data_IF_321494235092
#
_entry.id   IF_321494235092
#
_cell.length_a   1.000
_cell.length_b   1.000
_cell.length_c   1.000
_cell.angle_alpha   90.00
_cell.angle_beta   90.00
_cell.angle_gamma   90.00
#
_symmetry.space_group_name_H-M   'P 1'
#
loop_
_entity.id
_entity.type
_entity.pdbx_description
1 polymer ?
#
# COMPACT_ATOMS: atom_id res chain seq x y z
N UNK A 1 -22.30 4.24 -72.54
CA UNK A 1 -21.23 5.16 -72.56
C UNK A 1 -20.14 5.63 -72.27
N UNK A 2 -19.02 5.74 -72.94
CA UNK A 2 -17.40 5.93 -72.23
C UNK A 2 -17.63 7.57 -72.00
N UNK A 3 -16.83 7.92 -71.11
CA UNK A 3 -15.97 9.02 -70.56
C UNK A 3 -15.02 8.61 -69.69
N UNK A 4 -13.91 9.03 -70.20
CA UNK A 4 -12.47 8.47 -69.44
C UNK A 4 -12.36 10.66 -68.82
N UNK A 5 -11.36 10.24 -67.94
CA UNK A 5 -10.11 11.84 -67.81
C UNK A 5 -10.99 12.32 -66.64
N UNK A 6 -10.14 12.51 -65.35
CA UNK A 6 -8.54 12.51 -65.58
C UNK A 6 -7.60 12.42 -63.97
N UNK A 7 -6.43 11.95 -64.07
CA UNK A 7 -5.90 12.10 -62.77
C UNK A 7 -4.78 13.49 -62.60
N UNK A 8 -4.79 13.47 -61.30
CA UNK A 8 -3.86 14.39 -61.46
C UNK A 8 -2.92 13.92 -59.64
N UNK A 9 -1.66 14.13 -60.34
CA UNK A 9 -0.73 13.59 -59.02
C UNK A 9 -0.21 14.79 -58.62
N UNK A 10 -0.65 14.61 -56.99
CA UNK A 10 0.36 15.52 -56.27
C UNK A 10 1.37 13.86 -55.18
N UNK A 11 1.96 13.73 -54.84
CA UNK A 11 3.02 14.29 -54.23
C UNK A 11 3.26 13.86 -53.10
N UNK A 12 3.65 12.60 -53.09
CA UNK A 12 4.15 11.83 -51.53
C UNK A 12 4.73 12.35 -51.19
N UNK A 13 4.30 13.07 -49.65
CA UNK A 13 5.64 13.80 -48.51
C UNK A 13 5.41 12.27 -47.14
N UNK A 14 6.50 11.26 -47.00
CA UNK A 14 6.16 10.38 -45.83
C UNK A 14 6.18 11.63 -44.66
N UNK A 15 5.66 11.15 -43.46
CA UNK A 15 5.84 11.57 -42.26
C UNK A 15 6.96 10.92 -41.98
N UNK A 16 7.86 12.04 -41.85
CA UNK A 16 9.23 11.37 -40.71
C UNK A 16 8.73 11.23 -39.68
N UNK A 17 8.55 10.07 -38.88
CA UNK A 17 8.65 9.50 -37.90
C UNK A 17 10.08 9.80 -36.53
N UNK A 18 9.77 11.50 -36.24
CA UNK A 18 11.11 11.33 -35.41
C UNK A 18 10.23 11.22 -34.17
N UNK A 19 10.85 10.05 -33.50
CA UNK A 19 10.46 9.37 -32.46
C UNK A 19 11.48 10.06 -31.28
N UNK A 20 10.64 10.95 -30.24
CA UNK A 20 11.27 11.66 -29.51
C UNK A 20 11.57 10.63 -28.37
N UNK A 21 12.87 9.93 -28.24
CA UNK A 21 13.48 9.54 -27.37
C UNK A 21 13.99 10.68 -26.26
N UNK A 22 13.15 10.19 -25.30
CA UNK A 22 13.30 11.03 -23.93
C UNK A 22 14.09 9.79 -23.38
N UNK A 23 15.48 9.95 -23.13
CA UNK A 23 16.22 9.05 -22.04
C UNK A 23 16.37 9.18 -20.74
N UNK A 24 15.62 8.53 -20.14
CA UNK A 24 15.98 8.77 -18.89
C UNK A 24 17.45 7.93 -18.25
N UNK A 25 17.77 8.54 -17.79
CA UNK A 25 19.77 8.08 -17.54
C UNK A 25 19.43 7.08 -16.41
N UNK A 26 19.45 5.68 -17.58
CA UNK A 26 19.59 4.44 -16.75
C UNK A 26 21.02 4.51 -16.21
N UNK A 27 21.02 4.36 -14.82
CA UNK A 27 21.75 3.73 -14.36
C UNK A 27 22.42 2.00 -14.31
N UNK A 28 23.15 1.69 -14.90
CA UNK A 28 23.80 0.76 -15.30
C UNK A 28 25.16 0.51 -14.76
N UNK A 29 25.43 -0.45 -13.52
CA UNK A 29 27.13 -0.26 -12.79
C UNK A 29 26.70 -1.95 -12.14
N UNK A 30 27.38 -2.90 -12.50
CA UNK A 30 27.75 -4.14 -11.40
C UNK A 30 29.17 -3.97 -12.35
N UNK A 31 29.66 -4.97 -11.08
CA UNK A 31 30.09 -4.87 -9.77
C UNK A 31 31.56 -5.06 -9.86
N UNK A 32 32.55 -4.41 -9.23
CA UNK A 32 34.10 -4.76 -8.60
C UNK A 32 34.02 -4.55 -7.31
N UNK A 33 33.97 -5.40 -6.40
CA UNK A 33 34.70 -6.07 -5.16
C UNK A 33 36.48 -5.07 -5.06
N UNK A 34 36.24 -4.13 -4.03
CA UNK A 34 37.03 -3.86 -3.04
C UNK A 34 36.54 -3.27 -1.84
N UNK A 35 37.22 -4.13 -0.93
CA UNK A 35 36.13 -3.31 0.83
C UNK A 35 37.11 -2.83 1.54
N UNK A 36 37.18 -1.70 1.89
CA UNK A 36 37.54 -0.93 3.17
C UNK A 36 37.01 0.47 3.15
N UNK A 37 37.21 0.97 4.11
CA UNK A 37 36.03 2.51 4.11
C UNK A 37 36.88 3.75 4.14
N UNK A 38 36.64 4.86 3.55
CA UNK A 38 36.45 5.94 5.02
C UNK A 38 35.36 6.90 3.75
N UNK A 39 34.52 7.56 5.36
CA UNK A 39 34.02 8.27 5.46
C UNK A 39 34.05 9.62 4.23
N UNK A 40 33.30 9.70 3.16
CA UNK A 40 32.54 10.87 2.61
C UNK A 40 31.44 11.44 2.08
N UNK A 41 30.93 11.73 3.47
CA UNK A 41 30.05 12.93 3.19
C UNK A 41 30.66 14.00 2.22
N UNK A 42 30.51 13.65 1.02
CA UNK A 42 31.23 14.59 0.41
C UNK A 42 30.60 16.06 0.61
N UNK A 43 31.77 17.12 0.53
CA UNK A 43 31.47 18.46 0.95
C UNK A 43 30.85 18.95 -0.11
N UNK A 44 30.98 18.36 -1.40
CA UNK A 44 29.98 18.97 -2.84
C UNK A 44 28.65 18.74 -2.40
N UNK A 45 27.88 17.58 -2.03
CA UNK A 45 26.59 17.03 -1.87
C UNK A 45 26.17 18.26 -1.05
N UNK A 46 27.43 18.52 0.65
CA UNK A 46 26.49 19.68 1.50
C UNK A 46 26.02 21.21 0.60
N UNK A 47 27.29 21.58 -0.09
CA UNK A 47 27.34 22.80 -0.99
C UNK A 47 25.92 22.38 -1.98
N UNK A 48 25.73 21.61 -2.70
CA UNK A 48 24.53 21.44 -3.75
C UNK A 48 23.67 21.65 -2.61
N UNK A 49 23.25 21.05 -1.35
CA UNK A 49 21.56 20.90 -0.81
C UNK A 49 21.81 22.43 -0.47
N UNK A 50 23.25 23.22 -0.17
CA UNK A 50 23.24 24.27 0.22
C UNK A 50 22.61 25.65 -1.09
N UNK A 51 22.68 25.51 -2.07
CA UNK A 51 22.40 25.91 -3.58
C UNK A 51 21.01 25.62 -4.01
N UNK A 52 20.55 24.45 -3.43
CA UNK A 52 19.47 24.22 -3.75
C UNK A 52 18.22 25.45 -3.54
N UNK A 53 18.16 26.39 -2.87
CA UNK A 53 17.25 27.25 -1.90
C UNK A 53 17.22 27.72 -2.95
N UNK A 54 18.80 28.48 -3.72
CA UNK A 54 18.93 29.93 -4.04
C UNK A 54 18.76 29.64 -5.90
N UNK A 55 19.21 28.24 -6.61
CA UNK A 55 18.89 27.97 -7.66
C UNK A 55 17.07 27.59 -7.91
N UNK A 56 16.30 27.22 -6.93
CA UNK A 56 14.86 27.28 -7.08
C UNK A 56 14.47 28.73 -7.25
N UNK A 57 14.94 29.71 -5.77
CA UNK A 57 14.26 31.27 -5.75
C UNK A 57 14.91 31.73 -7.31
N UNK A 58 15.83 31.72 -7.81
CA UNK A 58 16.45 32.22 -8.97
C UNK A 58 15.34 31.54 -10.61
N UNK A 59 14.77 30.71 -10.63
CA UNK A 59 14.20 30.25 -11.56
C UNK A 59 12.29 29.63 -11.07
N UNK A 60 12.46 30.35 -10.34
CA UNK A 60 10.95 30.16 -9.79
C UNK A 60 9.84 30.68 -10.48
N UNK A 61 10.24 32.05 -10.61
CA UNK A 61 9.39 32.77 -11.23
C UNK A 61 8.64 32.38 -12.96
N UNK A 62 10.03 32.14 -13.53
CA UNK A 62 9.97 31.44 -15.09
C UNK A 62 9.30 30.33 -14.81
N UNK A 63 9.13 29.21 -13.74
CA UNK A 63 8.79 27.91 -13.84
C UNK A 63 6.70 28.49 -13.29
N UNK A 64 6.78 29.67 -12.28
CA UNK A 64 5.37 30.02 -12.20
C UNK A 64 4.77 30.47 -13.52
N UNK A 65 5.43 30.89 -14.69
CA UNK A 65 4.46 31.83 -15.41
C UNK A 65 4.29 30.58 -16.35
N UNK A 66 5.17 29.44 -16.09
CA UNK A 66 4.90 28.41 -17.28
C UNK A 66 3.63 27.67 -16.78
N UNK A 67 3.33 27.68 -15.46
CA UNK A 67 2.28 26.90 -14.89
C UNK A 67 1.34 27.54 -15.08
N UNK A 68 1.11 29.38 -15.26
CA UNK A 68 0.19 29.94 -15.69
C UNK A 68 -0.47 29.78 -16.56
N UNK A 69 0.48 29.30 -17.86
CA UNK A 69 0.69 28.92 -19.18
C UNK A 69 -0.34 27.59 -19.67
N UNK A 70 -0.23 26.95 -18.84
CA UNK A 70 -0.90 25.47 -19.26
C UNK A 70 -2.01 25.92 -19.39
N UNK A 71 -3.07 26.63 -18.88
CA UNK A 71 -4.29 26.76 -19.70
C UNK A 71 -4.43 27.21 -21.31
N UNK A 72 -3.40 28.17 -21.48
CA UNK A 72 -3.01 29.14 -22.34
C UNK A 72 -2.54 27.99 -23.89
N UNK A 73 -2.11 27.36 -23.49
CA UNK A 73 -1.26 25.96 -24.15
C UNK A 73 -2.53 25.25 -24.61
N UNK A 74 -3.24 24.44 -23.49
CA UNK A 74 -3.86 23.75 -24.31
C UNK A 74 -5.19 24.15 -25.17
N UNK A 75 -5.83 25.49 -24.77
CA UNK A 75 -6.74 25.81 -25.59
C UNK A 75 -5.87 26.07 -27.16
N UNK A 76 -4.75 26.18 -27.43
CA UNK A 76 -3.80 26.21 -28.35
C UNK A 76 -3.39 24.45 -29.04
N UNK A 77 -3.69 23.41 -28.39
CA UNK A 77 -3.55 22.16 -28.01
C UNK A 77 -5.08 21.94 -28.71
N UNK A 78 -6.05 22.23 -28.17
CA UNK A 78 -7.32 22.02 -28.76
C UNK A 78 -7.77 22.21 -30.39
N UNK A 79 -7.48 23.39 -30.46
CA UNK A 79 -6.94 23.98 -31.92
C UNK A 79 -6.12 23.08 -32.81
N UNK A 80 -5.07 22.35 -32.19
CA UNK A 80 -4.48 21.53 -33.10
C UNK A 80 -4.60 20.27 -32.93
N UNK A 81 -4.34 19.08 -34.29
CA UNK A 81 -4.41 17.43 -34.33
C UNK A 81 -3.19 16.77 -33.17
N UNK A 82 -2.77 17.82 -31.92
CA UNK A 82 -1.75 17.13 -31.04
C UNK A 82 -2.23 16.26 -29.93
N UNK A 83 -3.22 15.25 -30.38
CA UNK A 83 -3.94 14.22 -29.59
C UNK A 83 -3.19 13.81 -28.10
N UNK A 84 -1.77 13.50 -28.04
CA UNK A 84 -1.22 13.31 -27.41
C UNK A 84 -1.01 14.66 -25.97
N UNK A 85 -0.64 15.98 -26.42
CA UNK A 85 -0.49 16.87 -25.86
C UNK A 85 -2.45 17.53 -25.26
N UNK A 86 -3.23 17.45 -25.79
CA UNK A 86 -4.59 17.50 -25.61
C UNK A 86 -4.83 16.81 -24.49
N UNK A 87 -4.47 15.13 -24.16
CA UNK A 87 -4.71 14.07 -23.22
C UNK A 87 -4.41 14.53 -22.12
N UNK A 88 -2.12 14.83 -22.14
CA UNK A 88 -1.51 15.49 -21.29
C UNK A 88 -1.86 16.61 -20.57
N UNK A 89 -2.66 17.59 -21.53
CA UNK A 89 -3.17 18.77 -20.55
C UNK A 89 -4.31 18.55 -20.21
N UNK A 90 -5.33 18.06 -20.65
CA UNK A 90 -6.55 17.72 -20.20
C UNK A 90 -7.07 17.19 -18.71
N UNK A 91 -5.10 16.36 -17.93
CA UNK A 91 -5.44 15.94 -16.72
C UNK A 91 -4.75 16.97 -15.98
N UNK A 92 -4.33 18.59 -16.55
CA UNK A 92 -4.03 18.89 -15.38
C UNK A 92 -5.23 20.11 -14.73
N UNK A 93 -6.02 20.59 -15.39
CA UNK A 93 -6.78 22.12 -15.47
C UNK A 93 -7.95 22.18 -14.53
N UNK A 94 -8.72 20.61 -13.68
CA UNK A 94 -9.43 21.70 -13.58
C UNK A 94 -9.47 22.09 -11.73
N UNK A 95 -8.67 22.26 -11.28
CA UNK A 95 -8.26 22.78 -10.05
C UNK A 95 -7.36 24.01 -9.31
N UNK A 96 -7.82 25.20 -8.63
CA UNK A 96 -7.22 25.74 -8.37
C UNK A 96 -6.35 25.01 -7.05
N UNK A 97 -6.71 24.11 -6.36
CA UNK A 97 -5.89 23.41 -5.53
C UNK A 97 -4.48 23.29 -5.73
N UNK A 98 -4.19 22.70 -7.31
CA UNK A 98 -3.03 22.75 -7.54
C UNK A 98 -1.90 23.93 -7.45
N UNK A 99 -2.49 25.15 -7.41
CA UNK A 99 -1.71 26.13 -7.06
C UNK A 99 -1.11 26.59 -5.79
N UNK A 100 -1.83 25.66 -4.79
CA UNK A 100 -1.43 25.93 -3.19
C UNK A 100 -1.34 24.06 -2.93
N UNK A 101 -0.69 22.96 -3.96
CA UNK A 101 -0.69 21.80 -3.49
C UNK A 101 0.94 21.80 -3.31
N UNK A 102 1.40 20.85 -2.37
CA UNK A 102 2.71 20.49 -1.73
C UNK A 102 3.18 19.21 -3.25
N UNK A 103 2.79 18.86 -4.18
CA UNK A 103 3.17 18.19 -5.62
C UNK A 103 3.75 19.76 -6.30
N UNK A 104 2.70 20.69 -6.53
CA UNK A 104 3.34 22.00 -7.02
C UNK A 104 4.64 22.24 -6.51
N UNK A 105 4.84 22.22 -5.49
CA UNK A 105 6.35 22.92 -5.04
C UNK A 105 6.98 21.86 -5.28
N UNK A 106 7.39 20.32 -5.38
CA UNK A 106 8.17 19.46 -5.87
C UNK A 106 8.42 19.60 -6.98
N UNK A 107 7.08 19.81 -8.11
CA UNK A 107 7.43 20.00 -9.54
C UNK A 107 8.27 21.55 -9.67
N UNK A 108 7.97 22.28 -9.09
CA UNK A 108 8.99 23.73 -9.51
C UNK A 108 10.18 23.13 -8.42
N UNK A 109 10.54 22.85 -8.05
CA UNK A 109 11.80 22.50 -7.04
C UNK A 109 12.39 21.65 -8.57
N UNK A 110 11.81 20.51 -9.12
CA UNK A 110 12.22 19.43 -10.09
C UNK A 110 13.02 20.49 -11.33
N UNK A 111 11.69 21.19 -11.45
CA UNK A 111 12.13 22.57 -13.17
C UNK A 111 13.45 23.39 -13.12
N UNK A 112 13.11 23.90 -11.44
CA UNK A 112 14.16 24.66 -11.31
C UNK A 112 15.31 24.11 -11.55
N UNK A 113 15.53 23.20 -10.90
CA UNK A 113 16.90 22.40 -11.26
C UNK A 113 17.12 21.95 -12.35
N UNK A 114 16.46 21.57 -13.16
CA UNK A 114 16.87 21.19 -14.84
C UNK A 114 17.08 22.15 -15.52
N UNK A 115 16.56 23.35 -15.47
CA UNK A 115 16.80 24.64 -15.96
C UNK A 115 18.02 25.57 -15.66
N UNK A 116 18.60 25.34 -14.25
CA UNK A 116 19.81 25.55 -14.15
C UNK A 116 20.63 24.68 -14.70
N UNK A 117 20.75 23.40 -14.91
CA UNK A 117 21.47 22.43 -15.33
C UNK A 117 21.37 22.14 -16.97
N UNK A 118 20.57 23.13 -17.81
CA UNK A 118 20.41 23.21 -18.63
C UNK A 118 19.75 22.09 -19.60
N UNK A 119 19.12 21.32 -18.66
CA UNK A 119 18.66 20.18 -19.16
C UNK A 119 17.20 20.38 -19.95
N UNK A 120 16.57 21.67 -19.56
CA UNK A 120 15.04 21.93 -20.02
C UNK A 120 15.76 23.00 -20.62
N UNK A 121 14.69 23.47 -21.69
CA UNK A 121 14.65 25.28 -21.99
C UNK A 121 13.72 25.46 -21.68
N UNK A 122 13.38 26.75 -21.30
CA UNK A 122 12.07 27.65 -20.95
C UNK A 122 11.24 27.51 -22.08
N UNK A 123 11.21 27.01 -22.99
CA UNK A 123 9.62 26.94 -23.93
C UNK A 123 8.92 25.59 -23.82
N UNK A 124 9.61 24.86 -23.07
CA UNK A 124 8.97 23.26 -23.14
C UNK A 124 8.52 23.20 -22.10
N UNK A 125 8.65 24.12 -20.77
CA UNK A 125 8.49 23.62 -19.73
C UNK A 125 6.77 23.40 -19.06
N UNK A 126 6.14 24.16 -20.35
CA UNK A 126 4.57 23.29 -20.12
C UNK A 126 4.25 22.17 -20.38
N UNK A 127 5.14 21.71 -21.95
CA UNK A 127 4.65 20.20 -21.55
C UNK A 127 5.33 19.20 -20.79
N UNK A 128 6.39 19.88 -20.57
CA UNK A 128 7.52 19.17 -19.30
C UNK A 128 6.81 18.49 -18.08
N UNK A 129 5.97 20.09 -17.21
CA UNK A 129 5.20 19.95 -16.57
C UNK A 129 3.67 19.29 -16.69
N UNK A 130 3.17 19.24 -17.68
CA UNK A 130 2.29 18.09 -17.72
C UNK A 130 2.35 16.87 -17.77
N UNK A 131 3.70 16.83 -18.46
CA UNK A 131 4.44 14.93 -18.40
C UNK A 131 4.87 14.63 -17.14
N UNK A 132 5.90 15.20 -16.59
CA UNK A 132 5.70 15.16 -14.92
C UNK A 132 4.57 15.20 -14.26
N UNK A 133 3.31 15.63 -14.44
CA UNK A 133 1.90 15.09 -13.64
C UNK A 133 1.66 13.81 -13.96
N UNK A 134 1.46 13.87 -15.43
CA UNK A 134 1.02 11.78 -16.15
C UNK A 134 2.25 10.97 -15.39
N UNK A 135 3.29 11.38 -15.25
CA UNK A 135 4.17 10.69 -14.65
C UNK A 135 4.19 10.12 -13.36
N UNK A 136 3.62 11.10 -12.33
CA UNK A 136 3.18 11.22 -11.03
C UNK A 136 2.12 10.23 -11.21
N UNK A 137 1.30 10.89 -11.39
CA UNK A 137 -0.10 9.99 -11.71
C UNK A 137 0.15 8.36 -11.30
N UNK A 138 0.82 8.47 -12.89
CA UNK A 138 1.27 6.69 -13.25
C UNK A 138 1.70 5.87 -12.55
N UNK A 139 2.84 6.59 -12.01
CA UNK A 139 4.23 6.01 -10.62
C UNK A 139 3.12 5.81 -9.64
N UNK A 140 2.02 6.79 -9.48
CA UNK A 140 1.93 6.16 -7.81
C UNK A 140 0.59 5.44 -8.13
N UNK A 141 -0.19 5.33 -9.64
CA UNK A 141 -1.62 4.22 -9.67
C UNK A 141 -0.44 2.89 -10.06
N UNK A 142 0.56 2.95 -10.38
CA UNK A 142 0.75 1.72 -10.81
C UNK A 142 1.73 1.37 -9.33
N UNK A 143 1.76 2.13 -8.14
CA UNK A 143 1.94 1.75 -6.95
C UNK A 143 0.99 0.56 -6.03
N UNK A 144 1.83 -0.74 -5.58
CA UNK A 144 0.90 -1.33 -4.63
C UNK A 144 0.42 -0.67 -3.50
N UNK A 145 -0.93 -0.79 -3.51
CA UNK A 145 -1.50 -0.28 -2.75
C UNK A 145 -2.20 1.04 -2.83
N UNK A 146 -2.02 1.46 -3.92
CA UNK A 146 -2.59 2.93 -4.01
C UNK A 146 -4.24 3.18 -4.44
N UNK A 147 -4.32 2.28 -5.98
CA UNK A 147 -5.23 2.14 -6.48
C UNK A 147 -5.43 3.45 -7.37
N UNK A 148 -6.65 3.66 -7.97
CA UNK A 148 -7.18 4.44 -8.81
C UNK A 148 -6.94 5.88 -8.16
N UNK A 149 -6.13 6.72 -7.93
CA UNK A 149 -5.56 8.06 -7.88
C UNK A 149 -6.77 9.32 -8.34
N UNK A 150 -7.12 9.52 -7.73
CA UNK A 150 -8.10 11.02 -7.98
C UNK A 150 -7.27 12.39 -7.98
N UNK A 151 -7.20 13.01 -8.64
CA UNK A 151 -6.33 14.67 -9.15
C UNK A 151 -6.27 15.13 -7.45
N UNK A 152 -7.33 15.51 -6.57
CA UNK A 152 -7.19 15.97 -5.45
C UNK A 152 -6.54 14.85 -4.14
N UNK A 153 -6.65 13.72 -4.56
CA UNK A 153 -5.40 12.65 -3.64
C UNK A 153 -4.01 13.29 -4.14
N UNK A 154 -4.07 13.14 -5.94
CA UNK A 154 -2.81 13.73 -6.60
C UNK A 154 -1.87 15.01 -6.10
N UNK A 155 -2.85 15.75 -5.70
CA UNK A 155 -2.28 17.24 -5.27
C UNK A 155 -1.67 17.23 -3.77
N UNK A 156 -2.56 16.51 -2.42
CA UNK A 156 -1.72 15.93 -1.95
C UNK A 156 -0.72 15.30 -1.37
N UNK A 157 -0.11 14.31 -2.31
CA UNK A 157 1.13 13.67 -2.58
C UNK A 157 2.44 14.87 -2.04
N UNK A 158 3.43 14.35 -1.43
CA UNK A 158 4.59 14.70 -1.15
C UNK A 158 5.82 14.34 -1.99
N UNK A 159 6.65 14.64 -1.71
CA UNK A 159 8.06 14.37 -2.60
C UNK A 159 8.37 13.01 -2.74
N UNK A 160 8.60 12.84 -1.07
CA UNK A 160 8.81 11.27 -0.71
C UNK A 160 7.94 10.40 -1.04
N UNK A 161 6.87 10.65 -1.05
CA UNK A 161 5.86 9.61 -1.56
C UNK A 161 6.08 9.58 -3.20
N UNK A 162 5.80 10.53 -3.70
CA UNK A 162 6.62 10.53 -5.53
C UNK A 162 7.71 9.45 -5.76
N UNK A 163 8.76 10.06 -4.65
CA UNK A 163 10.35 9.03 -5.29
C UNK A 163 9.72 8.29 -4.82
N UNK A 164 9.71 7.52 -3.54
CA UNK A 164 9.09 6.30 -2.99
C UNK A 164 8.17 5.61 -4.40
N UNK A 165 7.12 6.25 -4.44
CA UNK A 165 6.85 5.51 -6.15
C UNK A 165 7.68 4.96 -7.41
N UNK A 166 8.78 5.77 -7.51
CA UNK A 166 9.17 5.25 -8.20
C UNK A 166 10.37 4.41 -7.92
N UNK A 167 10.72 4.61 -7.15
CA UNK A 167 12.19 3.61 -6.67
C UNK A 167 12.00 2.40 -5.97
N UNK A 168 10.93 2.16 -5.44
CA UNK A 168 10.22 0.84 -4.50
C UNK A 168 9.00 0.23 -5.21
N UNK A 169 9.15 -0.39 -6.38
CA UNK A 169 8.14 -1.00 -6.35
C UNK A 169 7.52 -1.67 -5.89
N UNK A 170 7.94 -2.90 -5.30
CA UNK A 170 7.84 -4.32 -4.43
C UNK A 170 7.44 -3.69 -3.18
N UNK A 171 6.43 -3.91 -2.74
CA UNK A 171 6.71 -3.82 -1.05
C UNK A 171 6.87 -4.64 -0.11
N UNK A 172 8.01 -4.55 0.74
CA UNK A 172 8.13 -5.15 1.73
C UNK A 172 7.42 -5.80 2.41
N UNK A 173 7.81 -6.90 3.12
CA UNK A 173 7.40 -8.09 3.29
C UNK A 173 6.39 -7.51 4.91
N UNK A 174 5.28 -7.74 4.86
CA UNK A 174 4.25 -7.62 6.31
C UNK A 174 4.84 -7.84 7.96
N UNK A 175 5.61 -8.07 7.89
CA UNK A 175 6.82 -8.07 9.57
C UNK A 175 7.81 -7.15 9.19
N UNK A 176 8.08 -6.70 8.25
CA UNK A 176 9.18 -5.57 8.08
C UNK A 176 9.62 -4.53 9.39
N UNK A 177 10.59 -4.06 10.18
CA UNK A 177 10.28 -3.28 11.04
C UNK A 177 10.12 -2.07 10.87
N UNK A 178 9.95 -1.31 9.76
CA UNK A 178 10.08 0.02 9.64
C UNK A 178 8.97 0.25 8.57
N UNK A 179 7.60 -0.10 8.51
CA UNK A 179 6.77 -0.27 7.25
C UNK A 179 6.29 0.99 6.67
N UNK A 180 6.27 1.87 7.32
CA UNK A 180 5.80 3.19 7.11
C UNK A 180 6.06 4.13 6.23
N UNK A 181 7.35 3.94 5.60
CA UNK A 181 8.08 4.37 4.28
C UNK A 181 7.59 4.02 3.47
N UNK A 182 7.29 2.69 3.04
CA UNK A 182 6.58 2.12 2.20
C UNK A 182 5.33 1.77 1.42
N UNK A 183 4.14 1.84 2.83
CA UNK A 183 2.60 2.53 2.37
C UNK A 183 2.36 3.47 2.65
N UNK A 184 1.56 4.15 1.34
CA UNK A 184 1.29 4.95 0.74
C UNK A 184 0.02 5.22 0.93
N UNK A 185 -0.63 6.58 1.65
CA UNK A 185 -1.56 6.98 1.80
C UNK A 185 -1.46 8.51 1.79
N UNK A 186 -2.77 9.18 1.53
CA UNK A 186 -2.73 11.02 1.12
C UNK A 186 -3.54 11.33 2.92
N UNK A 187 -3.32 12.44 3.23
CA UNK A 187 -3.96 12.91 4.05
C UNK A 187 -5.23 13.17 4.59
N UNK A 188 -6.09 12.84 3.22
CA UNK A 188 -7.68 12.47 2.78
C UNK A 188 -8.00 10.96 2.94
N UNK A 189 -7.11 10.23 2.58
CA UNK A 189 -7.38 8.61 2.40
C UNK A 189 -7.16 8.28 4.25
N UNK A 190 -6.03 9.40 4.80
CA UNK A 190 -6.13 8.76 6.35
C UNK A 190 -7.16 9.33 6.97
N UNK A 191 -7.77 10.19 6.49
CA UNK A 191 -9.14 10.30 7.40
C UNK A 191 -10.07 9.87 7.31
N UNK A 192 -10.26 9.34 6.15
CA UNK A 192 -11.24 8.30 5.77
C UNK A 192 -11.26 6.99 6.00
N UNK A 193 -9.55 6.47 6.51
CA UNK A 193 -9.37 5.33 6.77
C UNK A 193 -9.46 5.36 8.34
N UNK A 194 -9.07 6.54 9.20
CA UNK A 194 -9.59 6.31 10.13
C UNK A 194 -11.03 6.27 10.76
N UNK A 195 -11.47 6.66 9.89
CA UNK A 195 -13.09 6.68 10.24
C UNK A 195 -14.03 5.67 9.85
N UNK A 196 -13.31 4.78 8.88
CA UNK A 196 -13.46 3.39 8.80
C UNK A 196 -13.15 2.11 9.31
N UNK A 197 -11.82 2.44 9.93
CA UNK A 197 -11.85 1.54 11.08
C UNK A 197 -12.07 1.98 12.41
N UNK A 198 -12.35 3.02 12.95
CA UNK A 198 -13.11 3.19 14.16
C UNK A 198 -14.83 2.74 14.12
N UNK A 199 -15.53 2.50 12.92
CA UNK A 199 -16.45 2.18 12.39
C UNK A 199 -16.26 0.66 12.68
N UNK A 200 -15.61 0.27 12.76
CA UNK A 200 -15.47 -1.42 12.17
C UNK A 200 -15.28 -2.14 13.73
N UNK A 201 -13.82 -0.97 14.33
CA UNK A 201 -13.50 -0.99 15.64
C UNK A 201 -14.89 -0.96 17.07
N UNK A 202 -15.41 -0.19 16.50
CA UNK A 202 -16.85 0.20 17.27
C UNK A 202 -17.50 -1.15 17.53
N UNK A 203 -17.83 -1.37 16.35
CA UNK A 203 -19.02 -3.10 16.12
C UNK A 203 -20.41 -2.39 16.84
N UNK A 204 -20.41 -1.42 16.32
CA UNK A 204 -21.47 -0.82 16.55
C UNK A 204 -23.32 -1.81 16.40
N UNK A 205 -23.98 -1.89 17.51
CA UNK A 205 -24.49 -2.92 16.60
C UNK A 205 -24.19 -4.42 16.77
N UNK A 206 -22.67 -4.90 16.63
CA UNK A 206 -22.44 -5.95 16.79
C UNK A 206 -22.40 -7.09 18.25
N UNK A 207 -22.58 -8.57 18.06
CA UNK A 207 -23.08 -9.05 18.90
C UNK A 207 -21.33 -8.91 19.69
N UNK A 208 -21.04 -9.72 21.38
CA UNK A 208 -20.41 -9.39 21.95
C UNK A 208 -19.75 -11.05 21.76
N UNK A 209 -19.89 -11.68 21.38
CA UNK A 209 -19.69 -13.65 21.75
C UNK A 209 -19.77 -13.91 20.63
N UNK A 210 -18.55 -14.92 20.40
CA UNK A 210 -18.45 -16.07 19.59
C UNK A 210 -19.37 -17.05 19.61
N UNK A 211 -20.46 -16.97 18.35
CA UNK A 211 -21.27 -18.02 18.47
C UNK A 211 -21.11 -18.46 16.56
N UNK A 212 -21.74 -19.93 16.49
CA UNK A 212 -21.69 -20.67 15.43
C UNK A 212 -23.09 -20.83 14.92
N UNK A 213 -23.64 -20.58 13.40
CA UNK A 213 -24.42 -20.72 13.23
C UNK A 213 -25.30 -22.37 13.36
N UNK A 214 -23.95 -22.93 13.19
CA UNK A 214 -23.89 -24.60 13.24
C UNK A 214 -24.07 -25.47 14.46
N UNK A 215 -24.34 -24.64 15.71
CA UNK A 215 -23.90 -24.63 17.17
C UNK A 215 -22.65 -25.22 17.43
N UNK A 216 -22.56 -25.32 19.17
CA UNK A 216 -21.08 -25.17 19.61
C UNK A 216 -19.97 -26.15 18.87
N UNK A 217 -19.30 -26.06 18.62
CA UNK A 217 -18.46 -27.18 18.41
C UNK A 217 -17.69 -28.12 19.44
N UNK A 218 -17.77 -29.47 19.14
CA UNK A 218 -17.32 -30.13 20.11
C UNK A 218 -16.11 -30.20 20.41
N UNK A 219 -15.53 -30.01 21.35
CA UNK A 219 -14.12 -30.42 22.26
C UNK A 219 -13.61 -31.43 21.94
N UNK A 220 -12.50 -31.93 21.68
CA UNK A 220 -11.28 -32.75 21.88
C UNK A 220 -11.38 -33.24 23.29
N UNK A 221 -11.56 -34.75 23.46
CA UNK A 221 -11.03 -35.44 24.47
C UNK A 221 -10.22 -35.16 25.34
N UNK A 222 -9.32 -34.55 24.85
CA UNK A 222 -7.85 -34.51 25.84
C UNK A 222 -9.08 -33.04 26.48
N UNK A 223 -9.21 -32.16 25.90
CA UNK A 223 -9.60 -30.88 26.64
C UNK A 223 -10.78 -31.25 27.21
N UNK A 224 -11.75 -31.97 27.55
CA UNK A 224 -12.79 -32.33 28.13
C UNK A 224 -12.10 -33.15 29.11
N UNK A 225 -12.03 -34.03 29.26
CA UNK A 225 -11.50 -34.85 30.56
C UNK A 225 -10.96 -34.31 31.80
N UNK A 226 -9.89 -33.00 31.61
CA UNK A 226 -9.65 -32.25 32.65
C UNK A 226 -10.54 -31.17 33.23
N UNK A 227 -11.52 -31.04 32.57
CA UNK A 227 -13.15 -30.62 33.23
C UNK A 227 -13.83 -31.23 33.41
N UNK A 228 -13.34 -32.43 34.25
CA UNK A 228 -14.60 -33.81 34.68
C UNK A 228 -14.17 -33.26 36.22
N UNK A 229 -13.01 -32.89 36.48
CA UNK A 229 -12.17 -32.48 37.86
C UNK A 229 -13.41 -31.43 38.32
N UNK A 230 -12.98 -30.40 37.87
CA UNK A 230 -13.48 -29.19 37.80
C UNK A 230 -15.53 -28.68 38.54
N UNK A 231 -15.29 -28.51 39.03
CA UNK A 231 -16.89 -28.03 40.39
C UNK A 231 -17.44 -27.70 38.98
N UNK A 232 -19.05 -28.40 39.22
CA UNK A 232 -20.10 -27.80 37.91
C UNK A 232 -19.80 -26.39 37.20
N UNK A 233 -20.00 -25.47 38.80
CA UNK A 233 -20.00 -24.31 37.90
C UNK A 233 -18.67 -23.74 37.32
N UNK A 234 -17.70 -23.73 37.75
CA UNK A 234 -16.83 -23.44 37.06
C UNK A 234 -16.21 -24.48 35.78
N UNK A 235 -16.37 -25.65 35.72
CA UNK A 235 -16.56 -26.70 34.34
C UNK A 235 -17.10 -26.33 33.03
N UNK A 236 -18.64 -25.41 33.56
CA UNK A 236 -19.23 -24.94 32.67
C UNK A 236 -18.65 -22.96 31.61
N UNK A 237 -17.71 -22.74 33.00
CA UNK A 237 -17.50 -21.12 32.82
C UNK A 237 -15.85 -22.01 31.72
N UNK A 238 -15.27 -22.45 31.91
CA UNK A 238 -13.98 -22.98 30.85
C UNK A 238 -14.22 -23.94 29.47
N UNK A 239 -15.03 -24.68 30.04
CA UNK A 239 -16.02 -25.49 28.62
C UNK A 239 -16.52 -24.15 27.62
N UNK A 240 -17.11 -23.12 27.75
CA UNK A 240 -17.46 -22.16 27.25
C UNK A 240 -16.48 -21.31 26.58
N UNK A 241 -15.69 -21.15 27.60
CA UNK A 241 -14.37 -20.00 27.13
C UNK A 241 -13.52 -21.02 26.01
N UNK A 242 -13.14 -22.35 26.18
CA UNK A 242 -12.44 -23.08 24.87
C UNK A 242 -13.69 -23.16 23.25
N UNK A 243 -14.78 -23.65 24.17
CA UNK A 243 -15.77 -23.02 22.74
C UNK A 243 -15.16 -22.16 21.91
N UNK A 244 -15.42 -20.73 22.93
CA UNK A 244 -15.27 -19.46 21.96
C UNK A 244 -14.13 -19.52 21.54
N UNK A 245 -12.47 -19.78 21.98
CA UNK A 245 -11.74 -19.94 21.23
C UNK A 245 -11.09 -21.03 20.14
N UNK A 246 -12.16 -22.00 20.13
CA UNK A 246 -12.33 -23.12 18.63
C UNK A 246 -12.99 -22.49 18.27
N UNK A 247 -14.24 -21.60 18.16
CA UNK A 247 -14.77 -20.89 17.00
C UNK A 247 -14.17 -20.31 16.19
N UNK A 248 -13.43 -18.72 17.62
CA UNK A 248 -12.60 -17.77 16.85
C UNK A 248 -11.08 -18.15 15.88
N UNK A 249 -10.47 -19.72 16.42
CA UNK A 249 -9.77 -20.38 15.84
C UNK A 249 -10.21 -20.72 14.31
N UNK A 250 -11.26 -21.39 14.23
CA UNK A 250 -11.79 -22.19 13.03
C UNK A 250 -12.21 -20.72 12.24
N UNK A 251 -12.84 -19.75 12.56
CA UNK A 251 -13.22 -18.23 12.00
C UNK A 251 -11.50 -18.46 11.38
N UNK A 252 -10.73 -17.66 11.65
CA UNK A 252 -9.47 -17.58 11.65
C UNK A 252 -8.62 -18.64 10.74
N UNK A 253 -8.76 -19.65 10.61
CA UNK A 253 -8.66 -20.90 9.67
C UNK A 253 -9.35 -20.34 8.23
N UNK A 254 -10.68 -20.49 8.67
CA UNK A 254 -11.17 -20.18 7.40
C UNK A 254 -11.33 -19.05 6.74
N UNK A 255 -10.81 -17.80 7.03
CA UNK A 255 -10.22 -16.62 6.61
C UNK A 255 -8.78 -17.14 6.27
N UNK A 256 -7.93 -17.19 6.60
CA UNK A 256 -6.16 -17.14 6.35
C UNK A 256 -5.66 -18.24 6.13
N UNK A 257 -6.64 -19.30 5.78
CA UNK A 257 -5.87 -21.07 5.14
C UNK A 257 -6.68 -21.40 4.27
N UNK A 258 -8.47 -21.27 4.52
CA UNK A 258 -9.15 -21.07 3.17
C UNK A 258 -9.43 -20.82 2.77
N UNK A 259 -9.90 -19.16 3.21
CA UNK A 259 -10.09 -17.98 1.91
C UNK A 259 -8.81 -17.36 1.30
N UNK A 260 -8.08 -17.09 1.89
CA UNK A 260 -6.81 -16.83 1.15
C UNK A 260 -5.74 -18.44 0.72
N UNK A 261 -6.41 -19.46 0.46
CA UNK A 261 -5.73 -19.97 -0.04
C UNK A 261 -5.45 -20.07 -1.53
N UNK A 262 -4.21 -20.22 -1.75
CA UNK A 262 -3.43 -20.51 -3.38
C UNK A 262 -4.42 -21.14 -4.11
N UNK A 263 -4.87 -22.07 -3.93
CA UNK A 263 -5.75 -22.72 -5.08
C UNK A 263 -6.93 -22.51 -5.38
N UNK A 264 -7.21 -21.52 -4.02
CA UNK A 264 -9.00 -21.32 -4.32
C UNK A 264 -9.51 -19.81 -4.28
N UNK A 265 -8.20 -18.81 -3.98
CA UNK A 265 -8.52 -17.32 -4.45
C UNK A 265 -8.01 -17.25 -5.44
N UNK A 266 -9.21 -16.59 -6.27
CA UNK A 266 -9.45 -15.96 -7.63
C UNK A 266 -7.93 -14.78 -7.74
N UNK A 267 -7.45 -14.50 -8.03
CA UNK A 267 -6.57 -13.05 -9.23
C UNK A 267 -7.32 -12.00 -8.82
N UNK A 268 -8.55 -12.16 -9.79
CA UNK A 268 -9.01 -11.22 -9.84
C UNK A 268 -9.93 -10.46 -8.56
N UNK A 269 -10.21 -11.44 -7.26
CA UNK A 269 -10.30 -10.87 -6.32
C UNK A 269 -9.99 -10.44 -5.56
N UNK A 270 -8.28 -10.75 -5.57
CA UNK A 270 -7.13 -9.55 -4.89
C UNK A 270 -7.03 -8.53 -5.51
N UNK A 271 -7.01 -8.47 -7.07
CA UNK A 271 -6.89 -7.76 -8.06
C UNK A 271 -8.15 -6.04 -7.32
N UNK A 272 -9.26 -6.83 -6.90
CA UNK A 272 -10.30 -5.87 -6.85
C UNK A 272 -10.21 -5.32 -5.46
N UNK A 273 -9.15 -5.48 -4.93
CA UNK A 273 -8.37 -4.64 -3.21
C UNK A 273 -7.50 -4.33 -3.46
N UNK A 274 -7.03 -2.97 -3.24
CA UNK A 274 -5.50 -2.70 -3.39
C UNK A 274 -5.44 -2.60 -2.28
N UNK A 275 -5.66 -2.35 -1.42
CA UNK A 275 -5.07 -2.11 0.69
C UNK A 275 -6.04 -3.74 1.12
N UNK A 276 -5.68 -3.93 2.30
CA UNK A 276 -6.81 -4.34 3.11
C UNK A 276 -8.00 -3.23 3.90
N UNK A 277 -7.36 -2.23 4.26
CA UNK A 277 -8.95 -1.61 4.39
C UNK A 277 -10.17 -1.55 3.09
N UNK A 278 -9.74 -1.64 1.71
CA UNK A 278 -10.58 -1.99 0.89
C UNK A 278 -11.10 -3.21 0.85
N UNK A 279 -10.49 -4.43 1.23
CA UNK A 279 -10.80 -6.11 1.31
C UNK A 279 -11.79 -5.71 2.71
N UNK A 280 -11.52 -4.78 4.10
CA UNK A 280 -12.26 -5.11 5.21
C UNK A 280 -13.97 -4.01 4.57
N UNK A 281 -13.35 -3.45 4.03
CA UNK A 281 -14.81 -2.44 3.53
C UNK A 281 -15.49 -3.30 2.64
N UNK A 282 -15.23 -4.07 1.40
CA UNK A 282 -16.07 -5.20 0.96
C UNK A 282 -16.95 -6.26 1.87
N UNK A 283 -15.96 -6.40 2.65
CA UNK A 283 -16.70 -7.44 3.77
C UNK A 283 -17.82 -7.01 4.44
N UNK A 284 -17.30 -5.96 5.61
CA UNK A 284 -18.36 -4.91 5.84
C UNK A 284 -19.50 -4.63 5.10
N UNK A 285 -19.24 -4.43 3.48
CA UNK A 285 -20.78 -3.54 2.48
C UNK A 285 -21.36 -4.95 2.18
N UNK A 286 -21.07 -6.39 1.70
CA UNK A 286 -21.36 -7.10 0.99
C UNK A 286 -20.74 -8.44 1.88
N UNK A 287 -21.13 -8.64 3.05
CA UNK A 287 -20.88 -10.06 3.73
C UNK A 287 -21.23 -11.43 2.87
N UNK A 288 -22.36 -11.11 2.33
CA UNK A 288 -22.75 -12.90 1.64
C UNK A 288 -22.03 -13.16 1.01
N UNK A 289 -21.24 -12.37 0.18
CA UNK A 289 -20.01 -12.89 -1.08
C UNK A 289 -19.04 -13.70 -0.20
N UNK A 290 -18.59 -13.76 1.12
CA UNK A 290 -17.65 -14.08 1.88
C UNK A 290 -18.16 -15.23 2.61
N UNK A 291 -17.91 -16.40 2.17
CA UNK A 291 -18.30 -17.94 2.90
C UNK A 291 -17.99 -17.69 4.21
N UNK A 292 -16.89 -17.12 4.75
CA UNK A 292 -16.88 -17.23 6.48
C UNK A 292 -17.58 -16.33 7.14
N UNK A 293 -18.30 -15.39 6.31
CA UNK A 293 -19.38 -15.20 7.06
C UNK A 293 -20.86 -14.79 6.75
N UNK A 294 -21.22 -16.46 6.16
CA UNK A 294 -22.53 -17.03 5.91
C UNK A 294 -22.57 -17.62 6.89
N UNK A 295 -24.35 -17.79 7.25
CA UNK A 295 -24.90 -18.60 8.33
C UNK A 295 -25.20 -17.44 9.61
N UNK A 296 -24.48 -16.29 9.66
CA UNK A 296 -24.45 -15.67 11.03
C UNK A 296 -25.40 -14.50 10.64
N UNK A 297 -25.90 -14.02 12.09
CA UNK A 297 -26.68 -12.87 12.08
C UNK A 297 -26.06 -11.27 11.95
N UNK A 298 -26.60 -10.56 11.42
CA UNK A 298 -26.38 -9.46 11.18
C UNK A 298 -25.17 -8.85 12.06
N UNK A 299 -25.26 -8.96 13.54
CA UNK A 299 -24.86 -8.76 14.73
C UNK A 299 -23.56 -9.32 14.72
N UNK A 300 -23.56 -10.42 14.56
CA UNK A 300 -22.09 -11.76 14.20
C UNK A 300 -21.73 -11.66 13.31
N UNK A 301 -22.01 -10.72 12.12
CA UNK A 301 -21.46 -9.89 10.97
C UNK A 301 -20.87 -9.22 11.15
N UNK A 302 -21.12 -8.04 11.71
CA UNK A 302 -20.10 -6.55 12.76
C UNK A 302 -19.41 -7.39 13.33
N UNK A 303 -19.51 -8.38 14.43
CA UNK A 303 -18.56 -8.73 15.38
C UNK A 303 -17.45 -9.68 15.00
N UNK A 304 -17.85 -10.33 14.22
CA UNK A 304 -16.59 -11.11 12.74
C UNK A 304 -15.91 -10.41 12.50
N UNK A 305 -16.40 -9.18 12.04
CA UNK A 305 -15.10 -7.83 10.91
C UNK A 305 -14.50 -7.25 11.74
N UNK A 306 -15.00 -6.81 12.66
CA UNK A 306 -14.28 -6.34 14.27
C UNK A 306 -13.32 -7.25 14.41
N UNK A 307 -13.44 -8.44 14.90
CA UNK A 307 -12.17 -9.78 15.19
C UNK A 307 -11.33 -9.66 14.28
N UNK A 308 -11.55 -10.17 12.56
CA UNK A 308 -10.81 -9.77 11.51
C UNK A 308 -9.65 -8.74 11.91
N UNK A 309 -10.42 -7.37 11.88
CA UNK A 309 -9.78 -6.35 11.77
C UNK A 309 -8.52 -6.28 13.35
N UNK A 310 -8.74 -6.96 14.86
CA UNK A 310 -7.98 -7.14 15.66
C UNK A 310 -7.24 -8.46 15.43
N UNK A 311 -7.74 -9.45 14.80
CA UNK A 311 -6.74 -10.61 14.12
C UNK A 311 -5.56 -10.20 13.01
N UNK A 312 -5.79 -9.26 12.67
CA UNK A 312 -4.64 -8.15 11.72
C UNK A 312 -3.84 -7.65 12.12
N UNK A 313 -4.06 -6.39 13.40
CA UNK A 313 -3.19 -6.32 13.81
C UNK A 313 -2.25 -7.16 14.88
N UNK A 314 -2.77 -8.10 15.29
CA UNK A 314 -2.39 -8.89 16.44
C UNK A 314 -1.20 -9.97 15.40
N UNK A 315 -1.77 -10.18 14.08
CA UNK A 315 -0.66 -10.95 13.25
C UNK A 315 0.77 -9.97 12.85
N UNK A 316 0.53 -8.70 12.67
CA UNK A 316 1.39 -7.68 12.03
C UNK A 316 2.10 -7.74 13.09
N UNK A 317 1.99 -7.37 14.79
CA UNK A 317 2.46 -6.93 15.61
C UNK A 317 3.02 -8.31 16.35
N UNK A 318 2.60 -10.07 16.28
CA UNK A 318 3.47 -11.08 16.34
C UNK A 318 4.76 -11.01 14.97
N UNK A 319 4.16 -11.25 13.78
CA UNK A 319 5.26 -11.19 13.13
C UNK A 319 6.71 -9.57 13.14
N UNK A 320 6.28 -9.01 13.81
CA UNK A 320 7.20 -7.56 13.92
C UNK A 320 8.03 -7.93 14.69
N UNK A 321 7.28 -8.49 16.39
CA UNK A 321 8.14 -8.92 17.11
C UNK A 321 9.08 -10.12 17.30
N UNK A 322 8.76 -10.95 16.47
CA UNK A 322 9.55 -12.48 15.95
C UNK A 322 11.15 -12.04 15.44
N UNK A 323 10.32 -10.89 13.94
CA UNK A 323 11.33 -10.47 13.41
C UNK A 323 12.37 -9.50 14.08
N UNK A 324 12.09 -9.05 15.42
CA UNK A 324 12.77 -7.74 15.61
C UNK A 324 14.22 -8.29 16.93
N UNK A 325 13.27 -9.25 17.13
CA UNK A 325 13.62 -10.24 18.29
C UNK A 325 15.13 -11.20 17.58
N UNK A 326 14.64 -11.55 16.26
CA UNK A 326 15.03 -12.32 15.52
C UNK A 326 16.58 -11.65 15.60
N UNK A 327 16.73 -10.21 14.78
CA UNK A 327 17.94 -9.17 14.88
C UNK A 327 18.53 -9.20 16.02
N UNK A 328 18.15 -9.57 17.56
CA UNK A 328 18.75 -9.01 19.08
C UNK A 328 20.02 -10.30 18.84
N UNK A 329 21.06 -9.76 19.15
CA UNK A 329 21.75 -11.05 19.63
C UNK A 329 22.03 -12.14 20.82
N UNK A 330 20.91 -11.38 21.70
CA UNK A 330 20.50 -12.40 22.72
C UNK A 330 19.44 -13.91 22.07
N UNK A 331 18.85 -13.58 21.52
CA UNK A 331 17.93 -14.27 20.75
C UNK A 331 18.44 -15.26 19.47
N UNK A 332 19.55 -14.77 18.37
CA UNK A 332 19.10 -14.58 17.21
C UNK A 332 20.18 -16.23 17.20
N UNK A 333 21.23 -16.34 17.72
CA UNK A 333 21.14 -17.59 18.04
C UNK A 333 20.35 -18.63 18.02
N UNK A 334 19.59 -18.41 19.70
CA UNK A 334 18.93 -19.19 19.46
C UNK A 334 17.72 -19.94 18.71
N UNK A 335 17.37 -18.67 18.06
CA UNK A 335 16.00 -18.82 16.81
C UNK A 335 16.10 -19.19 15.90
N UNK A 336 17.35 -19.93 15.50
CA UNK A 336 17.59 -20.07 13.70
C UNK A 336 17.50 -21.36 13.29
N UNK A 337 16.49 -22.13 14.18
CA UNK A 337 16.19 -23.97 13.77
C UNK A 337 14.93 -23.72 14.57
N UNK A 338 14.58 -22.90 15.20
CA UNK A 338 12.90 -22.89 15.63
C UNK A 338 11.69 -22.63 15.36
N UNK A 339 11.18 -23.09 15.59
CA UNK A 339 9.49 -22.76 14.56
C UNK A 339 9.20 -21.71 15.07
N UNK A 340 8.19 -20.90 14.67
CA UNK A 340 8.10 -19.62 14.98
C UNK A 340 7.16 -19.51 16.65
N UNK A 341 6.30 -20.73 16.63
CA UNK A 341 5.72 -21.42 17.53
C UNK A 341 6.83 -21.26 19.32
N UNK A 342 7.66 -21.90 19.05
CA UNK A 342 8.40 -22.12 20.20
C UNK A 342 9.34 -21.09 20.42
N UNK A 343 9.42 -20.37 18.88
CA UNK A 343 10.58 -18.55 19.22
C UNK A 343 8.94 -17.99 20.19
N UNK A 344 7.81 -17.81 19.96
CA UNK A 344 7.34 -17.36 20.62
C UNK A 344 7.21 -17.32 22.12
N UNK A 345 7.23 -18.75 22.58
CA UNK A 345 7.15 -19.47 24.18
C UNK A 345 8.43 -18.76 24.70
N UNK A 346 9.67 -18.79 23.69
CA UNK A 346 10.64 -18.11 24.42
C UNK A 346 10.50 -16.66 24.90
N UNK A 347 10.30 -15.88 23.68
CA UNK A 347 9.91 -14.35 24.29
C UNK A 347 8.53 -14.32 25.37
N UNK A 348 7.81 -14.97 25.22
CA UNK A 348 6.55 -14.78 26.66
C UNK A 348 7.89 -15.01 27.91
N UNK A 349 8.27 -16.29 27.78
CA UNK A 349 8.98 -16.56 28.95
C UNK A 349 10.13 -15.56 29.60
N UNK A 350 10.42 -14.48 28.71
CA UNK A 350 10.93 -13.63 28.86
C UNK A 350 10.78 -12.51 28.98
N UNK A 351 9.39 -12.23 28.87
CA UNK A 351 8.52 -10.72 28.85
C UNK A 351 8.56 -10.03 27.91
N UNK A 352 9.51 -10.60 26.55
CA UNK A 352 9.97 -9.96 25.92
C UNK A 352 8.60 -8.64 25.34
N UNK A 353 9.24 -7.21 25.20
CA UNK A 353 8.22 -6.16 25.22
C UNK A 353 7.56 -6.21 23.66
N UNK A 354 5.83 -5.79 23.33
CA UNK A 354 5.14 -6.27 22.59
C UNK A 354 5.26 -5.05 21.74
N UNK A 355 5.18 -4.87 20.58
CA UNK A 355 5.25 -3.90 19.42
C UNK A 355 3.51 -2.88 19.87
N UNK A 356 4.59 -1.48 19.84
CA UNK A 356 3.66 -0.12 20.27
C UNK A 356 2.24 -0.26 18.84
N UNK A 357 0.95 -0.91 19.39
CA UNK A 357 -0.02 -0.11 18.51
C UNK A 357 -0.51 1.08 18.53
N UNK A 358 -0.20 2.01 17.81
CA UNK A 358 -0.27 3.21 17.70
C UNK A 358 -1.06 3.96 16.51
N UNK A 359 -1.58 4.99 15.90
CA UNK A 359 -2.43 5.26 14.51
C UNK A 359 -1.55 5.37 13.50
N UNK A 360 -0.04 5.27 13.27
CA UNK A 360 0.34 5.16 12.66
C UNK A 360 0.82 3.19 12.20
N UNK A 361 0.92 2.47 13.42
CA UNK A 361 0.73 1.05 13.20
C UNK A 361 -0.66 0.83 12.39
N UNK A 362 -1.53 1.42 13.23
CA UNK A 362 -3.36 0.74 12.27
C UNK A 362 -2.98 1.48 10.99
N UNK A 363 -2.15 2.39 10.86
CA UNK A 363 -2.43 3.04 9.35
C UNK A 363 -1.77 2.17 8.44
N UNK A 364 -0.16 1.80 8.54
CA UNK A 364 -0.02 1.10 8.02
C UNK A 364 -0.33 -0.73 7.69
N UNK A 365 -0.85 -1.12 9.12
CA UNK A 365 -1.63 -2.06 8.20
C UNK A 365 -2.87 -2.07 7.51
N UNK A 366 -3.73 -0.81 7.29
CA UNK A 366 -4.73 -0.71 6.83
C UNK A 366 -4.42 -0.44 5.18
N UNK A 367 -3.54 0.65 4.79
CA UNK A 367 -3.27 0.70 3.52
C UNK A 367 -2.26 -0.31 3.03
N UNK A 368 -2.02 -1.23 4.02
CA UNK A 368 -0.69 -2.42 3.30
C UNK A 368 -1.40 -3.31 2.39
N UNK A 369 -0.50 -3.25 0.63
CA UNK A 369 -0.76 -3.87 -0.30
C UNK A 369 -1.41 -4.95 0.03
N UNK A 370 -3.05 -5.34 -0.56
CA UNK A 370 -3.88 -6.92 0.05
C UNK A 370 -3.24 -7.81 -0.89
N UNK A 371 -2.71 -7.85 -2.18
CA UNK A 371 -1.67 -8.25 -2.92
C UNK A 371 -0.46 -9.44 -2.33
N UNK A 372 0.31 -8.26 -1.42
CA UNK A 372 1.40 -8.78 -0.68
C UNK A 372 1.26 -9.55 0.97
N UNK A 373 -0.33 -8.80 1.19
CA UNK A 373 -0.42 -9.54 2.26
C UNK A 373 -0.84 -10.69 2.05
N UNK A 374 -1.70 -11.21 1.35
CA UNK A 374 -2.12 -12.64 1.33
C UNK A 374 -1.15 -13.62 0.38
N UNK A 375 0.08 -13.22 -0.59
CA UNK A 375 1.26 -13.93 -0.50
C UNK A 375 2.03 -13.91 0.44
N UNK A 376 2.35 -12.75 1.37
CA UNK A 376 2.77 -13.30 2.95
C UNK A 376 2.35 -14.23 3.35
N UNK A 377 0.85 -14.20 3.83
CA UNK A 377 0.04 -15.52 4.04
C UNK A 377 0.22 -16.87 3.86
N UNK A 378 0.08 -17.18 2.57
CA UNK A 378 0.58 -18.12 1.62
C UNK A 378 1.62 -18.48 1.57
N UNK A 379 2.64 -17.80 1.54
CA UNK A 379 4.16 -18.47 1.53
C UNK A 379 4.59 -19.22 3.35
N UNK A 380 3.94 -18.16 3.87
CA UNK A 380 3.80 -18.50 5.75
C UNK A 380 2.94 -19.84 5.86
N UNK A 381 1.66 -20.38 5.19
CA UNK A 381 1.42 -21.32 5.22
C UNK A 381 1.88 -22.74 4.49
N UNK A 382 2.46 -22.17 3.43
CA UNK A 382 3.22 -23.25 2.37
C UNK A 382 4.58 -23.64 3.51
N UNK A 383 5.12 -22.93 4.56
CA UNK A 383 5.97 -23.03 5.14
C UNK A 383 5.89 -23.70 5.93
N UNK A 384 4.29 -24.10 6.77
CA UNK A 384 3.80 -24.36 7.90
C UNK A 384 4.25 -23.01 9.59
N UNK A 385 4.98 -22.38 8.59
CA UNK A 385 5.59 -21.06 9.79
C UNK A 385 4.10 -19.78 10.02
N UNK A 386 3.19 -20.30 9.94
CA UNK A 386 2.09 -19.51 9.64
C UNK A 386 1.25 -19.61 11.48
N UNK A 387 1.26 -18.64 12.11
CA UNK A 387 0.61 -18.24 12.91
C UNK A 387 -0.93 -17.75 13.41
N UNK A 388 -1.43 -18.35 13.99
CA UNK A 388 -2.56 -17.52 14.12
C UNK A 388 -2.42 -16.91 15.73
N UNK A 389 -2.76 -15.80 16.31
CA UNK A 389 -2.29 -14.90 17.34
C UNK A 389 -3.13 -15.60 18.08
N UNK A 390 -3.45 -16.03 19.30
CA UNK A 390 -4.28 -15.79 20.89
C UNK A 390 -5.19 -14.90 20.75
N UNK A 391 -6.48 -15.41 21.78
CA UNK A 391 -7.36 -14.78 22.05
C UNK A 391 -6.87 -13.41 22.74
N UNK A 392 -7.30 -11.69 21.97
CA UNK A 392 -7.45 -10.82 22.61
C UNK A 392 -7.70 -10.78 24.20
N UNK A 393 -7.51 -10.66 25.12
CA UNK A 393 -8.14 -10.87 26.39
C UNK A 393 -9.11 -9.15 26.48
#
# INVERSE_FOLDING_TARGET
>A
MKRKISASRSGTAKPSQTLFSVRMPMANASPDHNPAGDTHNSTAHVIEAARRPLIVARHQDTVNTAFARIDAEQALATDTDNTVARELFSCVIDDDSLHRSPLREALIEHCCLGLDNGDIAAVDLPLLLATCLHLAHDALSQYPGMGDITLDELNECSCEMLHLAQTHKDPPPFHHPDLKPYVLWTPAQEGLSLHALHCIASAEGGDRQWQEAAGEPSLGREQEEPLEDLPEAKRRIVRQQLVRERIRQLFAKKVFINYLDRDSLDPNEIAAYPRIIDWLGAIGETPHLFSFMQGQTQAQKIFRLQQLWHILLQLRELALRLHTAAQHPSYRDTFVDLHPAQQLEILVQDRYPAATIDRAFCLTVAHYPFAAFVEWVQNRVADETFLLPPPST
#
